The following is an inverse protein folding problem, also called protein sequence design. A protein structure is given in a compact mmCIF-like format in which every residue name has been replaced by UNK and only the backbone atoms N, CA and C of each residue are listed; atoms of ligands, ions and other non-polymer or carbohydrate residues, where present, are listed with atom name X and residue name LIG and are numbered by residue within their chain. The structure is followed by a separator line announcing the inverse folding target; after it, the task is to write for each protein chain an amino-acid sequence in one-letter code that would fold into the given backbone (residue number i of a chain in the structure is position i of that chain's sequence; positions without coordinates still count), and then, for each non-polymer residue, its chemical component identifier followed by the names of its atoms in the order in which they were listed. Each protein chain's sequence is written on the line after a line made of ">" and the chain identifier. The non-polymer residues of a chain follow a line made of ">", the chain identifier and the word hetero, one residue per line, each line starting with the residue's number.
data_IF_602164119237
#
_entry.id   IF_602164119237
#
_cell.length_a   1.000
_cell.length_b   1.000
_cell.length_c   1.000
_cell.angle_alpha   90.00
_cell.angle_beta   90.00
_cell.angle_gamma   90.00
#
_symmetry.space_group_name_H-M   'P 1'
#
loop_
_entity.id
_entity.type
_entity.pdbx_description
1 polymer ?
#
# COMPACT_ATOMS: atom_id res chain seq x y z
N UNK A 1 35.22 -6.83 2.05
CA UNK A 1 33.80 -5.72 2.35
C UNK A 1 34.43 -5.20 3.05
N UNK A 2 34.32 -3.74 2.58
CA UNK A 2 34.84 -2.43 3.24
C UNK A 2 33.97 -1.81 3.81
N UNK A 3 32.35 -1.33 3.05
CA UNK A 3 31.74 -0.93 3.69
C UNK A 3 30.24 -1.27 3.13
N UNK A 4 29.22 -1.36 3.88
CA UNK A 4 27.75 -1.66 3.69
C UNK A 4 26.90 -0.51 3.97
N UNK A 5 25.62 -0.21 3.31
CA UNK A 5 24.82 0.78 3.68
C UNK A 5 23.62 0.41 2.79
N UNK A 6 22.38 0.83 3.25
CA UNK A 6 21.33 1.46 2.85
C UNK A 6 20.78 2.09 2.06
N UNK A 7 19.80 2.11 1.15
CA UNK A 7 19.51 3.33 0.71
C UNK A 7 17.75 2.92 0.68
N UNK A 8 16.85 4.41 0.32
CA UNK A 8 15.60 3.51 0.31
C UNK A 8 15.09 3.75 -1.58
N UNK A 9 15.89 3.81 -2.06
CA UNK A 9 16.54 4.33 -3.38
C UNK A 9 17.36 3.39 -4.03
N UNK A 10 17.46 2.79 -5.58
CA UNK A 10 18.04 1.97 -6.12
C UNK A 10 19.04 3.01 -6.32
N UNK A 11 19.50 4.35 -6.30
CA UNK A 11 20.97 5.04 -6.26
C UNK A 11 21.43 4.62 -5.10
N UNK A 12 22.94 4.22 -4.85
CA UNK A 12 23.45 4.04 -3.87
C UNK A 12 24.03 5.54 -3.23
N UNK A 13 23.96 6.34 -3.96
CA UNK A 13 24.62 7.53 -3.34
C UNK A 13 23.43 9.04 -3.22
N UNK A 14 22.32 8.06 -2.97
CA UNK A 14 20.57 8.75 -2.46
C UNK A 14 21.47 9.64 -1.19
N UNK A 15 20.58 10.93 -1.07
CA UNK A 15 21.09 11.54 0.19
C UNK A 15 20.46 10.86 1.86
N UNK A 16 19.37 9.58 1.38
CA UNK A 16 19.27 9.09 2.56
C UNK A 16 19.77 7.97 2.75
N UNK A 17 21.07 7.84 3.72
CA UNK A 17 21.87 6.14 3.47
C UNK A 17 21.72 5.45 5.09
N UNK A 18 21.99 4.49 5.16
CA UNK A 18 22.11 4.11 6.65
C UNK A 18 23.70 3.14 6.17
N UNK A 19 24.60 3.50 7.18
CA UNK A 19 25.85 2.91 6.84
C UNK A 19 25.65 1.79 7.85
N UNK A 20 25.85 0.34 8.24
CA UNK A 20 25.91 -0.85 8.83
C UNK A 20 27.30 -1.46 9.38
N UNK A 21 27.71 -1.07 8.15
CA UNK A 21 29.79 -1.90 7.67
C UNK A 21 30.22 -0.67 7.47
N UNK A 22 31.14 -0.66 8.19
CA UNK A 22 32.47 0.39 8.32
C UNK A 22 33.57 0.13 8.50
N UNK A 23 34.95 0.43 7.53
CA UNK A 23 36.28 0.33 7.84
C UNK A 23 36.12 -1.37 7.85
N UNK A 24 35.22 -1.94 7.09
CA UNK A 24 35.45 -3.58 7.21
C UNK A 24 34.76 -4.11 8.54
N UNK A 25 34.24 -3.45 9.39
CA UNK A 25 33.56 -3.59 11.13
C UNK A 25 32.27 -3.55 10.96
N UNK A 26 31.19 -4.40 12.00
CA UNK A 26 30.23 -3.84 11.74
C UNK A 26 29.85 -2.22 12.62
N UNK A 27 29.11 -1.51 12.49
CA UNK A 27 28.87 0.01 13.60
C UNK A 27 28.11 -0.48 14.40
N UNK A 28 26.94 -1.74 14.76
CA UNK A 28 26.59 -2.05 16.09
C UNK A 28 27.52 -2.89 16.37
N UNK A 29 27.47 -3.16 17.74
CA UNK A 29 27.79 -4.35 18.60
C UNK A 29 26.56 -5.15 18.69
N UNK A 30 25.57 -4.73 18.57
CA UNK A 30 24.58 -5.80 18.58
C UNK A 30 24.28 -7.14 17.79
N UNK A 31 25.00 -8.08 18.04
CA UNK A 31 25.09 -9.40 17.13
C UNK A 31 23.82 -9.94 16.59
N UNK A 32 22.87 -9.77 17.46
CA UNK A 32 21.08 -10.16 17.07
C UNK A 32 20.76 -9.44 15.75
N UNK A 33 21.57 -7.69 16.05
CA UNK A 33 21.13 -7.13 15.41
C UNK A 33 21.56 -6.92 13.54
N UNK A 34 22.97 -7.20 14.25
CA UNK A 34 23.91 -6.84 12.82
C UNK A 34 25.07 -8.06 13.24
N UNK A 35 25.31 -9.04 12.10
CA UNK A 35 27.03 -9.86 12.44
C UNK A 35 27.43 -10.42 11.32
N UNK A 36 28.78 -10.33 11.39
CA UNK A 36 29.54 -10.46 10.11
C UNK A 36 30.21 -11.65 10.70
N UNK A 37 29.63 -12.86 9.44
CA UNK A 37 30.28 -14.20 9.75
C UNK A 37 31.21 -13.94 8.84
N UNK A 38 31.89 -13.82 7.97
CA UNK A 38 32.74 -14.10 6.78
C UNK A 38 33.42 -12.75 6.73
N UNK A 39 34.38 -12.43 6.58
CA UNK A 39 35.10 -11.32 5.92
C UNK A 39 36.70 -11.52 6.02
N UNK A 40 36.88 -11.75 4.29
CA UNK A 40 38.44 -11.90 4.65
C UNK A 40 39.08 -13.17 4.65
N UNK A 41 38.15 -13.84 5.03
CA UNK A 41 39.15 -15.53 5.44
C UNK A 41 38.75 -16.35 3.88
N UNK A 42 38.31 -16.16 2.64
CA UNK A 42 38.01 -16.30 1.49
C UNK A 42 37.56 -15.51 0.62
N UNK A 43 37.27 -16.39 -0.42
CA UNK A 43 36.65 -15.95 -1.70
C UNK A 43 34.95 -14.89 -1.46
N UNK A 44 34.62 -15.46 0.21
CA UNK A 44 32.95 -15.14 0.35
C UNK A 44 33.05 -14.06 1.48
N UNK A 45 32.37 -13.34 1.35
CA UNK A 45 31.74 -12.13 2.47
C UNK A 45 30.06 -12.24 2.77
N UNK A 46 30.30 -12.83 3.76
CA UNK A 46 28.69 -12.48 4.73
C UNK A 46 28.43 -12.21 5.65
N UNK A 47 27.21 -11.51 6.23
CA UNK A 47 26.64 -10.84 7.09
C UNK A 47 25.34 -11.11 7.58
N UNK A 48 24.70 -10.83 8.32
CA UNK A 48 23.40 -10.90 9.03
C UNK A 48 22.93 -9.60 9.31
N UNK A 49 21.71 -8.74 8.33
CA UNK A 49 21.08 -7.82 9.44
C UNK A 49 19.80 -7.68 9.55
N UNK A 50 19.36 -7.44 10.81
CA UNK A 50 17.72 -6.76 10.65
C UNK A 50 17.62 -5.78 10.25
N UNK A 51 16.66 -4.88 9.19
CA UNK A 51 16.64 -3.99 8.82
C UNK A 51 15.45 -3.31 9.52
N UNK A 52 16.48 -1.72 10.14
CA UNK A 52 15.24 -1.42 11.48
C UNK A 52 15.48 0.06 11.29
N UNK A 53 15.99 1.07 9.60
CA UNK A 53 16.37 2.27 9.66
C UNK A 53 15.10 2.90 8.92
N UNK A 54 14.55 2.47 7.89
CA UNK A 54 13.73 2.18 6.89
C UNK A 54 12.44 2.04 7.36
N UNK A 55 11.61 2.37 8.52
CA UNK A 55 10.28 2.73 8.76
C UNK A 55 9.05 3.19 8.54
N UNK A 56 8.28 3.05 7.93
CA UNK A 56 7.18 3.66 7.88
C UNK A 56 6.32 3.74 6.67
N UNK A 57 5.30 4.10 6.01
CA UNK A 57 4.89 4.03 4.51
C UNK A 57 5.97 5.15 3.77
N UNK A 58 6.37 5.87 4.00
CA UNK A 58 7.43 6.80 2.91
C UNK A 58 8.85 5.76 2.40
N UNK A 59 8.89 4.32 3.40
CA UNK A 59 10.06 4.06 2.78
C UNK A 59 9.51 2.20 2.21
N UNK A 60 8.91 2.24 1.62
CA UNK A 60 8.54 0.17 1.36
C UNK A 60 9.29 -0.37 0.34
N UNK A 61 10.64 0.42 -0.22
CA UNK A 61 11.61 -0.43 -0.67
C UNK A 61 12.97 0.25 0.02
N UNK A 62 14.11 -1.20 0.33
CA UNK A 62 15.32 -1.21 0.86
C UNK A 62 15.79 -1.38 -0.04
N UNK A 63 17.37 -0.74 -0.22
CA UNK A 63 18.35 -1.19 -1.72
C UNK A 63 19.48 -1.61 -0.56
N UNK A 64 19.95 -2.35 -0.91
CA UNK A 64 21.71 -2.40 -0.09
C UNK A 64 22.95 -2.55 -1.01
N UNK A 65 23.96 -2.02 -0.83
CA UNK A 65 25.12 -1.47 -1.32
C UNK A 65 26.27 -1.90 -0.68
N UNK A 66 27.23 -2.17 -1.20
CA UNK A 66 28.22 -2.84 -0.77
C UNK A 66 30.12 -2.12 -1.14
N UNK A 67 30.71 -1.62 -0.94
CA UNK A 67 31.77 -1.55 -1.36
C UNK A 67 32.50 -3.06 -1.30
N UNK A 68 33.28 -3.44 -1.57
CA UNK A 68 33.77 -4.92 -2.25
C UNK A 68 35.04 -4.49 -2.54
N UNK A 69 36.32 -5.45 -1.97
CA UNK A 69 37.54 -5.41 -3.09
C UNK A 69 37.86 -6.66 -2.22
N UNK A 70 39.13 -7.00 -3.58
CA UNK A 70 40.01 -8.02 -3.72
C UNK A 70 41.44 -8.18 -2.73
N UNK A 71 41.55 -8.28 -2.05
CA UNK A 71 42.55 -8.75 -1.16
C UNK A 71 43.80 -9.41 -1.77
N UNK A 72 45.13 -9.11 -2.06
CA UNK A 72 45.94 -10.03 -3.06
C UNK A 72 46.93 -10.53 -1.53
N UNK A 73 46.86 -9.91 -0.24
CA UNK A 73 47.95 -9.90 0.48
C UNK A 73 47.90 -11.90 1.69
N UNK A 74 48.30 -12.11 2.24
CA UNK A 74 48.02 -13.22 3.27
C UNK A 74 47.03 -13.07 4.11
N UNK A 75 46.88 -14.19 4.69
CA UNK A 75 45.24 -14.08 5.57
C UNK A 75 45.22 -12.76 6.37
N UNK A 76 45.73 -12.90 7.61
CA UNK A 76 46.00 -11.90 8.56
C UNK A 76 45.89 -10.86 8.30
N UNK A 77 46.28 -10.20 6.87
CA UNK A 77 46.09 -8.69 6.49
C UNK A 77 45.33 -8.30 5.84
N UNK A 78 44.07 -9.49 5.54
CA UNK A 78 42.84 -9.42 4.60
C UNK A 78 41.74 -9.36 5.68
N UNK A 79 41.86 -9.92 6.57
CA UNK A 79 40.91 -9.72 7.75
C UNK A 79 41.01 -8.92 8.37
N UNK A 80 39.31 -8.55 9.00
CA UNK A 80 39.67 -7.26 9.65
C UNK A 80 39.73 -7.08 11.61
N UNK A 81 40.51 -6.69 12.17
CA UNK A 81 40.55 -6.22 13.35
C UNK A 81 39.44 -5.45 13.96
N UNK A 82 38.37 -6.04 14.51
CA UNK A 82 37.04 -4.96 15.25
C UNK A 82 37.28 -5.40 16.22
N UNK A 83 38.28 -4.86 17.02
CA UNK A 83 38.53 -4.63 18.68
C UNK A 83 38.61 -3.28 18.76
N UNK A 84 37.81 -3.05 19.90
CA UNK A 84 37.11 -1.22 20.49
C UNK A 84 38.02 -0.70 20.42
N UNK A 85 39.16 -0.56 20.65
CA UNK A 85 40.41 0.08 20.69
C UNK A 85 41.68 0.50 19.52
N UNK A 86 40.95 -0.15 18.50
CA UNK A 86 41.85 -0.09 17.38
C UNK A 86 41.08 1.04 16.26
N UNK A 87 40.35 1.85 17.13
CA UNK A 87 39.81 3.31 16.39
C UNK A 87 40.93 4.03 15.30
N UNK A 88 41.90 3.35 15.64
CA UNK A 88 43.35 4.73 15.53
C UNK A 88 44.53 3.98 14.48
N UNK A 89 44.90 2.07 14.10
CA UNK A 89 45.36 1.70 12.90
C UNK A 89 44.61 1.97 11.89
N UNK A 90 44.92 3.22 11.32
CA UNK A 90 44.70 3.83 9.83
C UNK A 90 46.24 2.70 9.08
N UNK A 91 45.99 1.56 8.61
CA UNK A 91 46.48 1.17 7.89
C UNK A 91 46.42 1.94 6.63
N UNK A 92 47.20 2.76 6.31
CA UNK A 92 47.46 3.32 4.68
C UNK A 92 47.63 2.48 3.91
N UNK A 93 46.68 2.01 3.44
CA UNK A 93 46.73 0.82 2.48
C UNK A 93 46.51 2.01 1.15
N UNK A 94 47.28 1.66 0.13
CA UNK A 94 46.86 2.05 -1.39
C UNK A 94 45.44 2.06 -1.56
N UNK A 95 44.87 3.05 -2.12
CA UNK A 95 43.13 2.96 -2.20
C UNK A 95 43.16 1.88 -3.25
N UNK A 96 42.58 0.63 -2.85
CA UNK A 96 42.74 -0.61 -3.37
C UNK A 96 41.41 0.09 -4.57
N UNK A 97 41.29 -0.48 -5.54
CA UNK A 97 39.90 -0.24 -6.65
C UNK A 97 38.65 -0.95 -6.00
N UNK A 98 38.30 -0.23 -5.12
CA UNK A 98 36.74 -1.02 -4.73
C UNK A 98 35.31 -1.17 -5.73
N UNK A 99 35.00 -1.70 -6.09
CA UNK A 99 33.60 -1.87 -6.92
C UNK A 99 32.30 -1.97 -5.37
N UNK A 100 31.54 -1.02 -6.27
CA UNK A 100 29.51 -1.28 -5.61
C UNK A 100 29.21 -2.29 -5.82
N UNK A 101 28.92 -3.43 -5.30
CA UNK A 101 27.52 -4.07 -5.53
C UNK A 101 26.55 -3.75 -4.65
N UNK A 102 25.28 -3.78 -5.82
CA UNK A 102 24.15 -3.46 -4.69
C UNK A 102 23.19 -4.71 -5.04
N UNK A 103 22.22 -4.81 -4.07
CA UNK A 103 20.93 -5.71 -3.75
C UNK A 103 19.65 -5.55 -3.42
N UNK A 104 18.39 -5.32 -4.22
CA UNK A 104 17.46 -4.67 -4.04
C UNK A 104 16.34 -5.00 -5.23
N UNK A 105 14.93 -4.59 -4.72
CA UNK A 105 14.23 -3.97 -4.07
C UNK A 105 14.26 -5.20 -2.87
N UNK A 106 14.69 -4.64 -1.53
CA UNK A 106 13.78 -5.44 -0.39
C UNK A 106 12.55 -5.25 -0.15
N UNK A 107 11.61 -5.23 0.00
CA UNK A 107 10.33 -5.10 -0.09
C UNK A 107 9.91 -5.01 1.44
N UNK A 108 9.48 -3.87 2.35
CA UNK A 108 9.59 -4.00 3.70
C UNK A 108 7.37 -4.79 3.68
N UNK A 109 7.26 -5.74 4.69
CA UNK A 109 5.92 -5.67 4.85
C UNK A 109 5.48 -4.65 5.71
N UNK A 110 4.38 -4.26 5.11
CA UNK A 110 3.64 -2.86 6.02
C UNK A 110 2.61 -3.85 6.90
N UNK A 111 3.09 -3.90 7.91
CA UNK A 111 2.11 -4.58 9.45
C UNK A 111 0.62 -3.73 9.29
N UNK A 112 -0.24 -3.88 8.88
CA UNK A 112 -1.75 -3.60 8.67
C UNK A 112 -2.38 -3.39 6.92
N UNK A 113 -2.10 -4.27 5.94
CA UNK A 113 -3.04 -5.00 5.15
C UNK A 113 -3.61 -6.04 5.77
N UNK A 114 -4.52 -6.45 6.41
CA UNK A 114 -5.65 -7.56 6.48
C UNK A 114 -5.78 -7.39 4.43
N UNK A 115 -5.46 -8.02 4.21
CA UNK A 115 -6.04 -8.54 2.99
C UNK A 115 -7.62 -9.31 3.29
N UNK A 116 -8.19 -7.81 3.41
CA UNK A 116 -10.11 -8.07 3.15
C UNK A 116 -10.18 -8.89 1.81
N UNK A 117 -9.76 -9.54 1.62
CA UNK A 117 -10.13 -10.57 0.28
C UNK A 117 -11.95 -10.48 1.06
N UNK A 118 -12.58 -9.26 -0.26
CA UNK A 118 -13.93 -9.02 -0.37
C UNK A 118 -14.41 -10.24 -0.80
N UNK A 119 -14.74 -11.38 -0.13
CA UNK A 119 -15.65 -12.46 -0.08
C UNK A 119 -17.09 -11.72 0.72
N UNK A 120 -17.39 -11.20 -0.03
CA UNK A 120 -18.96 -10.51 0.31
C UNK A 120 -18.71 -9.74 0.86
N UNK A 121 -19.27 -8.33 -0.05
CA UNK A 121 -19.62 -6.51 0.30
C UNK A 121 -20.93 -7.02 1.58
N UNK A 122 -20.74 -6.88 2.45
CA UNK A 122 -21.79 -6.46 3.69
C UNK A 122 -21.74 -5.29 2.99
N UNK A 123 -22.83 -4.47 2.87
CA UNK A 123 -22.99 -2.87 2.63
C UNK A 123 -22.77 -2.13 3.63
N UNK A 124 -22.34 -1.00 4.14
CA UNK A 124 -22.20 -0.13 5.18
C UNK A 124 -23.33 -0.11 6.05
N UNK A 125 -23.47 0.34 7.07
CA UNK A 125 -24.66 0.35 8.30
C UNK A 125 -25.33 1.61 7.44
N UNK A 126 -24.74 2.58 7.19
CA UNK A 126 -25.24 3.60 6.44
C UNK A 126 -26.48 3.01 5.10
N UNK A 127 -26.64 1.97 4.11
CA UNK A 127 -27.09 1.54 3.20
C UNK A 127 -28.28 0.64 3.83
N UNK A 128 -28.30 -0.12 4.85
CA UNK A 128 -29.43 -0.72 5.89
C UNK A 128 -30.05 0.69 5.89
N UNK A 129 -29.88 1.86 6.46
CA UNK A 129 -30.99 2.94 6.70
C UNK A 129 -31.27 3.18 5.53
N UNK A 130 -31.05 3.59 4.40
CA UNK A 130 -31.10 4.08 3.29
C UNK A 130 -32.48 2.48 2.67
N UNK A 131 -31.92 1.86 2.88
CA UNK A 131 -32.46 0.87 2.06
C UNK A 131 -33.86 0.62 3.30
N UNK A 132 -34.09 0.52 4.40
CA UNK A 132 -35.22 0.77 4.92
C UNK A 132 -36.08 1.62 5.08
N UNK A 133 -35.61 2.52 5.01
CA UNK A 133 -36.32 4.05 4.09
C UNK A 133 -36.93 4.30 3.06
N UNK A 134 -36.49 3.54 1.71
CA UNK A 134 -36.69 3.06 0.81
C UNK A 134 -38.03 2.52 1.00
N UNK A 135 -37.86 0.83 1.71
CA UNK A 135 -38.78 -0.12 1.88
C UNK A 135 -40.13 0.32 2.54
N UNK A 136 -39.85 0.93 3.63
CA UNK A 136 -40.85 1.63 4.16
C UNK A 136 -41.62 3.01 3.79
N UNK A 137 -41.07 3.39 2.90
CA UNK A 137 -42.05 4.24 1.82
C UNK A 137 -42.87 3.59 0.56
N UNK A 138 -42.22 2.36 0.19
CA UNK A 138 -43.23 1.81 -1.13
C UNK A 138 -44.20 0.93 -0.90
N UNK A 139 -43.90 0.45 0.84
CA UNK A 139 -44.83 -0.15 1.50
C UNK A 139 -45.57 1.06 1.34
N UNK A 140 -46.05 2.19 2.72
CA UNK A 140 -46.75 3.30 2.17
C UNK A 140 -47.17 3.65 1.11
N UNK A 141 -46.59 3.95 0.20
CA UNK A 141 -47.49 3.93 -1.15
C UNK A 141 -47.77 2.88 -2.20
N UNK A 142 -48.00 1.56 -1.63
CA UNK A 142 -48.62 0.37 -1.69
C UNK A 142 -49.76 0.44 -1.11
N UNK A 143 -50.04 0.34 0.43
CA UNK A 143 -50.91 0.55 0.87
C UNK A 143 -51.85 1.38 0.43
N UNK A 144 -51.60 2.89 0.63
CA UNK A 144 -52.09 3.99 0.21
C UNK A 144 -52.59 3.58 -1.05
N UNK A 145 -52.16 3.33 -2.13
CA UNK A 145 -52.47 2.93 -3.25
C UNK A 145 -53.62 1.88 -3.36
N UNK A 146 -53.62 0.91 -2.42
CA UNK A 146 -54.45 -0.16 -2.78
C UNK A 146 -55.68 0.01 -2.08
N UNK A 147 -55.51 0.87 -0.88
CA UNK A 147 -56.77 1.95 -0.42
C UNK A 147 -57.50 2.43 -1.40
N UNK A 148 -56.53 3.38 -1.94
CA UNK A 148 -57.60 4.01 -2.70
C UNK A 148 -58.22 3.62 -3.85
N UNK A 149 -57.28 2.58 -4.54
CA UNK A 149 -58.18 1.54 -5.52
C UNK A 149 -59.38 0.63 -4.93
N UNK A 150 -59.34 0.46 -4.16
CA UNK A 150 -60.57 -0.02 -2.90
C UNK A 150 -61.40 0.85 -2.53
N UNK A 151 -61.22 2.28 -2.55
CA UNK A 151 -62.01 3.33 -2.41
C UNK A 151 -62.85 3.56 -4.37
N UNK A 152 -61.85 3.24 -4.94
CA UNK A 152 -62.46 3.43 -6.55
C UNK A 152 -63.34 2.37 -6.84
N UNK A 153 -62.64 1.30 -6.56
CA UNK A 153 -63.90 -0.03 -6.48
C UNK A 153 -65.23 -0.04 -5.89
N UNK A 154 -65.34 1.40 -4.80
CA UNK A 154 -66.77 1.49 -4.01
C UNK A 154 -67.48 2.58 -4.45
N UNK A 155 -66.61 3.46 -5.42
CA UNK A 155 -67.68 4.17 -6.27
C UNK A 155 -67.39 3.60 -7.56
N UNK A 156 -69.19 3.44 -8.28
CA UNK A 156 -68.74 3.00 -9.75
C UNK A 156 -69.09 4.64 -10.62
N UNK A 157 -68.27 4.44 -11.33
CA UNK A 157 -68.33 5.81 -12.29
C UNK A 157 -70.24 6.16 -12.74
N UNK A 158 -70.06 7.85 -12.27
CA UNK A 158 -71.68 8.16 -12.93
C UNK A 158 -71.12 7.86 -14.49
N UNK A 159 -72.08 7.77 -15.40
CA UNK A 159 -71.84 7.55 -16.59
C UNK A 159 -71.85 9.17 -17.46
N UNK A 160 -70.57 9.00 -18.35
CA UNK A 160 -70.22 9.93 -18.96
C UNK A 160 -71.30 10.40 -19.92
N UNK A 161 -72.34 11.06 -19.22
CA UNK A 161 -73.08 11.47 -20.64
C UNK A 161 -72.64 12.13 -21.58
N UNK A 162 -72.54 11.68 -22.90
CA UNK A 162 -72.34 12.68 -24.38
C UNK A 162 -72.62 13.52 -24.18
N UNK A 163 -72.70 15.13 -24.02
CA UNK A 163 -73.00 15.93 -24.60
C UNK A 163 -72.89 16.58 -25.47
N UNK A 164 -73.91 16.15 -26.61
CA UNK A 164 -73.82 16.66 -28.05
C UNK A 164 -74.26 17.82 -28.13
N UNK A 165 -72.82 18.68 -28.85
CA UNK A 165 -72.76 19.68 -28.98
C UNK A 165 -73.84 20.45 -29.79
N UNK A 166 -74.73 21.52 -29.33
CA UNK A 166 -75.68 22.36 -30.29
C UNK A 166 -74.60 23.16 -30.99
N UNK A 167 -74.49 22.96 -32.21
CA UNK A 167 -73.87 23.97 -33.02
C UNK A 167 -75.77 24.25 -34.12
N UNK A 168 -75.79 25.99 -33.64
CA UNK A 168 -76.49 26.70 -34.65
C UNK A 168 -76.26 26.55 -36.40
N UNK A 169 -77.29 26.07 -37.34
CA UNK A 169 -77.96 27.46 -38.39
C UNK A 169 -79.33 27.35 -38.89
N UNK A 170 -80.27 27.91 -38.48
CA UNK A 170 -81.24 28.32 -39.82
C UNK A 170 -81.60 27.58 -40.75
N UNK A 171 -82.74 27.24 -41.18
CA UNK A 171 -83.53 27.34 -42.32
C UNK A 171 -84.85 27.23 -41.91
N UNK A 172 -85.80 28.54 -42.10
CA UNK A 172 -86.06 29.26 -42.71
C UNK A 172 -87.67 28.37 -43.29
N UNK A 173 -88.53 28.95 -42.82
CA UNK A 173 -90.00 29.38 -43.52
C UNK A 173 -90.20 28.07 -44.92
N UNK A 174 -91.28 27.17 -44.59
CA UNK A 174 -92.21 27.31 -45.30
C UNK A 174 -93.56 26.26 -44.94
N UNK A 175 -94.45 26.49 -45.25
CA UNK A 175 -95.96 26.80 -44.98
C UNK A 175 -96.55 25.39 -44.01
#
# INVERSE_FOLDING_TARGET
>A
MERCWATPTSDPYSNIQYTFIRDSCPVLTNEQTLSVLKNGQGPEATFRIQMFKFVGTSYSNVFLHCNVQICHNTQGVCQPNCSSEDELIRSRRDIPVSHTVSYGPIRRLLGGENPSLNAGGFPHVETFVLGGLLGVLLLVTGVFGKLWLRSRRFYPAPDAQLTLSNIHHISEVAS
#
